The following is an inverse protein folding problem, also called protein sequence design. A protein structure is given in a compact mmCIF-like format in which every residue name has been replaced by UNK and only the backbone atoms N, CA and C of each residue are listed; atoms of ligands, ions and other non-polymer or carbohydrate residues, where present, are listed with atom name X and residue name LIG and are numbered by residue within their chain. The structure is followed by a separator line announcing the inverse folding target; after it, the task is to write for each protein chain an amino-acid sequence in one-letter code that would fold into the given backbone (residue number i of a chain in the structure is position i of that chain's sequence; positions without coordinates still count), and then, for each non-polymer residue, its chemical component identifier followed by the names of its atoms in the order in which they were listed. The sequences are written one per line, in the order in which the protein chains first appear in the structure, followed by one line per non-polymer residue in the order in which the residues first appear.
data_IF_136999375543
#
_entry.id   IF_136999375543
#
_cell.length_a   1.000
_cell.length_b   1.000
_cell.length_c   1.000
_cell.angle_alpha   90.00
_cell.angle_beta   90.00
_cell.angle_gamma   90.00
#
_symmetry.space_group_name_H-M   'P 1'
#
loop_
_entity.id
_entity.type
_entity.pdbx_description
1 polymer ?
#
# COMPACT_ATOMS: atom_id res chain seq x y z
N UNK A 1 27.47 -30.14 -1.04
CA UNK A 1 27.94 -28.53 -1.34
C UNK A 1 27.36 -27.78 -0.39
N UNK A 2 27.17 -26.81 0.39
CA UNK A 2 26.40 -25.96 1.64
C UNK A 2 26.53 -24.51 0.00
N UNK A 3 25.29 -23.94 0.06
CA UNK A 3 25.10 -22.37 -0.39
C UNK A 3 25.59 -21.49 0.71
N UNK A 4 26.49 -20.77 0.25
CA UNK A 4 26.52 -19.66 1.67
C UNK A 4 26.36 -18.43 0.75
N UNK A 5 25.60 -17.17 1.78
CA UNK A 5 25.60 -16.11 1.98
C UNK A 5 26.46 -15.60 1.06
N UNK A 6 26.34 -14.75 0.33
CA UNK A 6 27.37 -13.37 -0.41
C UNK A 6 28.09 -14.31 -0.99
N UNK A 7 28.02 -15.64 -2.01
CA UNK A 7 28.57 -16.06 -2.90
C UNK A 7 27.82 -16.02 -3.87
N UNK A 8 28.81 -16.41 -5.49
CA UNK A 8 27.52 -16.22 -6.49
C UNK A 8 28.02 -17.84 -7.09
N UNK A 9 27.08 -18.00 -7.81
CA UNK A 9 26.66 -19.35 -8.40
C UNK A 9 26.04 -19.54 -9.67
N UNK A 10 27.25 -20.13 -10.97
CA UNK A 10 26.69 -20.62 -11.76
C UNK A 10 25.80 -21.89 -11.75
N UNK A 11 24.11 -22.14 -12.61
CA UNK A 11 23.54 -22.83 -12.33
C UNK A 11 24.09 -24.00 -14.01
N UNK A 12 24.19 -25.41 -13.32
CA UNK A 12 25.11 -26.59 -14.57
C UNK A 12 23.95 -27.05 -14.88
N UNK A 13 22.83 -27.52 -14.19
CA UNK A 13 21.42 -27.94 -14.73
C UNK A 13 19.86 -27.28 -14.39
N UNK A 14 18.97 -27.40 -15.34
CA UNK A 14 18.05 -26.94 -14.73
C UNK A 14 17.28 -27.34 -13.49
N UNK A 15 16.76 -26.38 -12.76
CA UNK A 15 16.26 -27.22 -11.96
C UNK A 15 15.20 -25.69 -11.21
N UNK A 16 13.95 -26.29 -10.84
CA UNK A 16 13.25 -25.76 -10.38
C UNK A 16 12.91 -24.46 -11.49
N UNK A 17 13.00 -23.13 -11.02
CA UNK A 17 12.99 -21.60 -11.77
C UNK A 17 14.30 -21.27 -12.73
N UNK A 18 15.48 -22.38 -11.92
CA UNK A 18 16.54 -21.91 -12.70
C UNK A 18 17.39 -22.09 -13.86
N UNK A 19 17.51 -21.62 -15.06
CA UNK A 19 18.04 -22.19 -16.15
C UNK A 19 19.77 -22.54 -15.93
N UNK A 20 20.17 -23.82 -16.62
CA UNK A 20 21.59 -23.90 -16.85
C UNK A 20 22.15 -22.83 -17.37
N UNK A 21 23.57 -22.02 -17.04
CA UNK A 21 24.00 -21.43 -17.39
C UNK A 21 23.87 -19.75 -16.45
N UNK A 22 22.77 -19.88 -16.27
CA UNK A 22 22.45 -18.35 -14.85
C UNK A 22 23.80 -18.25 -14.34
N UNK A 23 23.42 -16.74 -13.58
CA UNK A 23 24.41 -16.98 -12.83
C UNK A 23 23.64 -16.11 -11.35
N UNK A 24 23.79 -16.63 -10.02
CA UNK A 24 22.78 -16.01 -9.17
C UNK A 24 23.58 -16.14 -7.94
N UNK A 25 23.62 -14.91 -6.92
CA UNK A 25 24.29 -14.41 -5.93
C UNK A 25 23.07 -14.86 -4.84
N UNK A 26 23.45 -15.90 -3.59
CA UNK A 26 22.84 -16.08 -2.75
C UNK A 26 22.33 -14.94 -1.66
N UNK A 27 21.65 -14.37 -1.38
CA UNK A 27 21.73 -13.13 -0.56
C UNK A 27 20.89 -13.30 0.82
N UNK A 28 20.10 -14.21 1.01
CA UNK A 28 19.89 -14.51 1.93
C UNK A 28 19.50 -16.13 2.06
N UNK A 29 19.22 -16.78 3.53
CA UNK A 29 19.13 -17.84 3.90
C UNK A 29 18.38 -18.78 4.88
N UNK A 30 17.05 -19.09 5.20
CA UNK A 30 16.51 -19.19 6.09
C UNK A 30 16.03 -20.77 6.73
N UNK A 31 15.65 -21.16 7.45
CA UNK A 31 14.62 -22.36 7.83
C UNK A 31 13.52 -22.15 8.59
N UNK A 32 13.07 -22.41 8.03
CA UNK A 32 11.31 -22.17 9.14
C UNK A 32 10.56 -23.38 9.48
N UNK A 33 11.11 -24.02 11.31
CA UNK A 33 10.98 -24.99 11.52
C UNK A 33 9.52 -25.42 11.64
N UNK A 34 8.95 -24.47 11.85
CA UNK A 34 6.84 -24.78 11.69
C UNK A 34 6.14 -26.00 10.68
N UNK A 35 7.33 -24.93 9.57
CA UNK A 35 6.63 -25.64 8.50
C UNK A 35 8.09 -27.21 7.82
N UNK A 36 8.93 -27.05 8.49
CA UNK A 36 10.14 -27.92 7.81
C UNK A 36 11.08 -27.27 6.48
N UNK A 37 10.90 -26.05 6.67
CA UNK A 37 10.97 -25.63 4.89
C UNK A 37 12.70 -24.96 4.77
N UNK A 38 13.71 -25.35 4.06
CA UNK A 38 14.78 -24.38 4.05
C UNK A 38 14.45 -23.32 2.92
N UNK A 39 14.67 -22.06 3.08
CA UNK A 39 14.27 -21.00 2.14
C UNK A 39 15.74 -20.08 1.67
N UNK A 40 15.96 -20.01 0.49
CA UNK A 40 17.09 -19.35 -0.14
C UNK A 40 16.73 -18.62 -1.37
N UNK A 41 17.10 -17.17 -0.82
CA UNK A 41 17.34 -16.09 -2.09
C UNK A 41 18.31 -15.95 -2.81
N UNK A 42 18.04 -16.23 -4.07
CA UNK A 42 19.09 -15.48 -5.28
C UNK A 42 18.51 -14.22 -5.53
N UNK A 43 19.72 -13.48 -6.17
CA UNK A 43 19.83 -12.47 -7.14
C UNK A 43 20.64 -12.23 -8.05
N UNK A 44 20.34 -12.19 -9.24
CA UNK A 44 21.20 -11.93 -10.12
C UNK A 44 21.32 -10.37 -10.96
N UNK A 45 22.44 -10.23 -11.82
CA UNK A 45 23.36 -9.21 -12.32
C UNK A 45 22.11 -8.28 -12.68
N UNK A 46 21.22 -8.33 -12.75
CA UNK A 46 19.58 -7.51 -13.72
C UNK A 46 19.25 -7.29 -12.24
N UNK A 47 18.48 -7.82 -10.96
CA UNK A 47 18.62 -7.53 -9.67
C UNK A 47 17.36 -8.48 -9.67
N UNK A 48 16.76 -9.30 -10.59
CA UNK A 48 15.73 -9.90 -10.95
C UNK A 48 16.18 -10.92 -9.45
N UNK A 49 15.42 -11.16 -8.62
CA UNK A 49 15.05 -12.07 -6.93
C UNK A 49 13.97 -13.43 -7.66
N UNK A 50 14.72 -14.34 -7.25
CA UNK A 50 14.64 -15.73 -7.27
C UNK A 50 14.17 -16.69 -6.11
N UNK A 51 13.55 -17.49 -5.65
CA UNK A 51 13.29 -18.09 -4.51
C UNK A 51 13.22 -19.82 -4.50
N UNK A 52 14.06 -20.10 -4.08
CA UNK A 52 14.19 -21.49 -3.99
C UNK A 52 14.23 -21.94 -2.42
N UNK A 53 12.80 -23.37 -2.05
CA UNK A 53 12.25 -23.48 -1.37
C UNK A 53 12.32 -25.12 -0.88
N UNK A 54 13.09 -25.74 -0.29
CA UNK A 54 13.28 -26.97 0.01
C UNK A 54 12.60 -27.54 1.15
N UNK A 55 11.68 -28.63 1.03
CA UNK A 55 10.87 -29.14 2.18
C UNK A 55 11.09 -30.59 2.76
N UNK A 56 11.40 -30.43 3.64
CA UNK A 56 11.84 -31.78 4.68
C UNK A 56 11.16 -32.58 4.12
N UNK A 57 9.47 -32.80 3.73
CA UNK A 57 8.44 -33.43 4.20
C UNK A 57 8.73 -33.72 2.08
N UNK A 58 9.36 -33.88 1.85
CA UNK A 58 9.54 -33.96 -0.06
C UNK A 58 10.54 -34.70 -0.48
N UNK A 59 10.73 -36.16 -0.57
CA UNK A 59 11.85 -36.63 -1.02
C UNK A 59 12.40 -36.09 -2.06
N UNK A 60 11.65 -35.50 -2.97
CA UNK A 60 12.52 -34.79 -4.00
C UNK A 60 13.57 -33.75 -3.59
N UNK A 61 12.70 -32.83 -3.20
CA UNK A 61 13.25 -31.96 -2.59
C UNK A 61 14.39 -32.22 -1.29
N UNK A 62 14.19 -33.19 -1.03
CA UNK A 62 15.78 -33.64 -0.22
C UNK A 62 16.46 -34.25 -0.56
N UNK A 63 16.20 -34.70 -1.91
CA UNK A 63 17.15 -35.35 -2.58
C UNK A 63 18.23 -34.01 -3.13
N UNK A 64 17.10 -33.10 -4.01
CA UNK A 64 17.88 -31.93 -4.65
C UNK A 64 18.95 -31.03 -3.97
N UNK A 65 18.22 -30.57 -2.47
CA UNK A 65 18.92 -30.28 -1.18
C UNK A 65 20.62 -30.96 -0.65
N UNK A 66 20.29 -32.24 -1.04
CA UNK A 66 21.49 -33.22 -0.24
C UNK A 66 22.71 -33.11 -1.39
N UNK A 67 21.99 -32.64 -2.76
CA UNK A 67 23.25 -32.54 -3.88
C UNK A 67 22.90 -30.94 -4.71
N UNK A 68 23.01 -30.18 -4.36
CA UNK A 68 22.89 -28.88 -4.57
C UNK A 68 23.97 -28.60 -5.29
N UNK A 69 25.41 -29.35 -5.67
CA UNK A 69 26.56 -29.58 -6.19
C UNK A 69 26.15 -30.15 -7.23
N UNK A 70 25.28 -31.02 -7.57
CA UNK A 70 24.77 -31.18 -9.09
C UNK A 70 24.20 -29.98 -9.81
N UNK A 71 23.44 -28.87 -8.70
CA UNK A 71 22.77 -28.07 -9.71
C UNK A 71 23.23 -26.19 -9.79
N UNK A 72 24.46 -26.49 -8.43
CA UNK A 72 25.28 -25.26 -8.70
C UNK A 72 26.46 -25.34 -8.94
N UNK A 73 27.50 -24.47 -9.12
CA UNK A 73 28.43 -23.83 -9.35
C UNK A 73 29.23 -22.94 -8.81
N UNK A 74 29.67 -22.48 -7.31
CA UNK A 74 30.53 -21.61 -6.94
C UNK A 74 31.86 -20.83 -7.61
N UNK A 75 31.26 -19.48 -7.88
CA UNK A 75 32.62 -18.55 -8.78
C UNK A 75 32.84 -17.99 -8.12
N UNK A 76 34.03 -17.58 -8.34
CA UNK A 76 34.81 -16.04 -8.05
C UNK A 76 34.82 -14.83 -8.80
N UNK A 77 33.63 -14.19 -8.55
CA UNK A 77 33.57 -12.94 -9.63
C UNK A 77 34.81 -11.69 -8.94
N UNK A 78 35.45 -11.55 -9.60
CA UNK A 78 36.55 -10.50 -9.93
C UNK A 78 35.86 -9.56 -10.85
N UNK A 79 35.64 -8.66 -9.64
CA UNK A 79 35.13 -6.57 -10.36
C UNK A 79 36.20 -6.66 -11.63
N UNK A 80 35.70 -6.06 -12.36
CA UNK A 80 36.05 -4.58 -13.19
C UNK A 80 35.28 -4.57 -14.37
N UNK A 81 34.86 -3.05 -15.17
CA UNK A 81 34.56 -3.15 -16.19
C UNK A 81 32.93 -2.97 -16.51
N UNK A 82 32.26 -2.04 -16.10
CA UNK A 82 30.94 -1.58 -16.44
C UNK A 82 31.37 -0.87 -18.17
N UNK A 83 31.06 -1.50 -19.57
CA UNK A 83 30.71 -0.56 -20.38
C UNK A 83 29.51 -0.51 -20.53
N UNK A 84 28.94 1.11 -20.52
CA UNK A 84 27.44 1.34 -20.69
C UNK A 84 26.98 1.44 -22.40
N UNK A 85 26.84 0.00 -22.92
CA UNK A 85 25.70 -0.39 -24.01
C UNK A 85 24.74 1.07 -23.39
N UNK A 86 24.18 1.82 -24.67
CA UNK A 86 23.25 2.12 -24.55
C UNK A 86 22.01 1.57 -24.82
N UNK A 87 21.40 1.50 -23.49
CA UNK A 87 19.90 0.67 -23.41
C UNK A 87 19.08 1.79 -24.27
N UNK A 88 18.43 1.32 -25.22
CA UNK A 88 17.20 1.68 -25.89
C UNK A 88 16.19 1.61 -24.64
N UNK A 89 15.39 3.20 -24.40
CA UNK A 89 14.89 3.32 -23.55
C UNK A 89 13.41 2.95 -23.94
N UNK A 90 12.92 1.54 -23.58
CA UNK A 90 12.01 1.22 -24.49
C UNK A 90 10.67 0.74 -22.90
N UNK A 91 11.40 0.17 -21.60
CA UNK A 91 10.36 -0.20 -20.60
C UNK A 91 10.01 0.95 -19.56
N UNK A 92 10.18 2.42 -20.21
CA UNK A 92 9.48 3.78 -19.14
C UNK A 92 8.17 4.06 -19.09
N UNK A 93 7.72 3.57 -17.77
CA UNK A 93 6.34 4.55 -18.17
C UNK A 93 6.13 5.83 -17.69
N UNK A 94 5.20 6.70 -18.01
CA UNK A 94 5.42 8.58 -17.69
C UNK A 94 3.70 8.26 -17.08
N UNK A 95 4.32 8.69 -16.16
CA UNK A 95 3.30 8.86 -14.97
C UNK A 95 3.08 10.18 -14.60
N UNK A 96 1.84 10.10 -14.54
CA UNK A 96 1.25 11.82 -13.91
C UNK A 96 0.58 11.71 -12.35
N UNK A 97 1.38 12.47 -11.66
CA UNK A 97 1.20 11.95 -9.73
C UNK A 97 0.11 13.41 -10.11
N UNK A 98 -1.19 13.49 -8.80
CA UNK A 98 -2.23 14.88 -8.95
C UNK A 98 -1.71 15.12 -7.16
N UNK A 99 -1.26 16.32 -7.68
CA UNK A 99 -0.48 17.08 -6.75
C UNK A 99 0.68 16.98 -5.85
N UNK A 100 0.86 17.56 -4.79
CA UNK A 100 2.11 17.11 -3.94
C UNK A 100 1.60 16.85 -2.41
N UNK A 101 0.73 15.66 -2.34
CA UNK A 101 0.24 14.85 -1.25
C UNK A 101 0.76 14.49 -1.24
N UNK A 102 1.18 13.65 0.56
CA UNK A 102 1.43 13.10 1.12
C UNK A 102 1.59 11.43 0.33
N UNK A 103 0.19 10.68 -0.13
CA UNK A 103 -0.14 9.50 -0.49
C UNK A 103 1.16 9.49 -1.84
N UNK A 104 0.72 10.47 -3.11
CA UNK A 104 1.00 10.79 -3.90
C UNK A 104 2.65 10.96 -3.87
N UNK A 105 3.33 11.87 -3.50
CA UNK A 105 4.57 12.05 -3.15
C UNK A 105 5.66 10.80 -2.88
N UNK A 106 4.85 10.07 -1.91
CA UNK A 106 5.14 8.64 -1.11
C UNK A 106 5.28 8.00 -2.72
N UNK A 107 4.62 7.77 -3.75
CA UNK A 107 4.59 6.40 -4.32
C UNK A 107 5.03 7.56 -5.74
N UNK A 108 4.65 8.68 -5.89
CA UNK A 108 6.16 9.20 -7.43
C UNK A 108 7.82 9.23 -6.78
N UNK A 109 7.52 9.11 -5.45
CA UNK A 109 9.37 8.73 -5.24
C UNK A 109 9.63 7.60 -5.72
N UNK A 110 8.51 6.51 -5.06
CA UNK A 110 9.29 5.35 -5.27
C UNK A 110 9.02 4.58 -7.24
N UNK A 111 8.45 5.40 -7.95
CA UNK A 111 7.86 4.96 -9.43
C UNK A 111 9.33 5.75 -9.88
N UNK A 112 9.34 6.60 -9.29
CA UNK A 112 10.75 7.57 -10.10
C UNK A 112 12.06 6.77 -9.36
N UNK A 113 12.41 6.38 -8.30
CA UNK A 113 13.17 5.19 -7.82
C UNK A 113 13.62 4.39 -8.69
N UNK A 114 12.45 3.95 -9.25
CA UNK A 114 12.66 2.32 -10.32
C UNK A 114 12.92 2.64 -11.26
N UNK A 115 13.12 4.09 -11.85
CA UNK A 115 13.17 4.73 -13.18
C UNK A 115 12.49 4.98 -14.10
N UNK A 116 10.73 5.06 -13.31
CA UNK A 116 10.07 5.55 -14.73
C UNK A 116 10.03 7.10 -14.40
N UNK A 117 9.55 7.86 -15.48
CA UNK A 117 9.02 9.28 -15.84
C UNK A 117 8.27 9.66 -15.01
N UNK A 118 8.29 10.47 -14.08
CA UNK A 118 7.34 11.11 -13.12
C UNK A 118 6.89 12.70 -13.09
N UNK A 119 5.73 13.01 -13.27
CA UNK A 119 5.52 14.35 -13.13
C UNK A 119 4.28 14.47 -12.11
N UNK A 120 4.45 16.13 -11.75
CA UNK A 120 3.52 16.13 -10.93
C UNK A 120 2.08 17.18 -11.37
N UNK A 121 1.33 17.18 -11.17
CA UNK A 121 0.14 17.93 -11.76
C UNK A 121 -0.15 18.61 -10.78
N UNK A 122 0.06 20.23 -10.67
CA UNK A 122 -0.50 21.35 -9.63
C UNK A 122 -1.67 22.21 -10.71
N UNK A 123 -2.59 22.63 -9.46
CA UNK A 123 -3.63 24.03 -9.94
C UNK A 123 -2.48 24.84 -10.30
N UNK A 124 -3.02 25.70 -10.88
CA UNK A 124 -2.51 27.17 -11.50
C UNK A 124 -2.06 28.17 -10.00
N UNK A 125 -3.25 27.85 -9.00
CA UNK A 125 -3.14 28.72 -7.61
C UNK A 125 -2.75 27.95 -6.90
N UNK A 126 -2.03 26.88 -7.07
CA UNK A 126 -1.17 26.01 -6.13
C UNK A 126 -0.56 26.54 -4.58
N UNK A 127 -0.66 26.72 -3.67
CA UNK A 127 0.86 27.10 -2.58
C UNK A 127 1.91 26.70 -2.89
N UNK A 128 1.84 25.04 -3.81
CA UNK A 128 3.30 24.06 -3.89
C UNK A 128 4.16 24.56 -5.40
N UNK A 129 3.41 25.26 -5.83
CA UNK A 129 4.14 25.14 -7.22
C UNK A 129 5.58 26.05 -7.52
N UNK A 130 6.05 26.75 -6.39
CA UNK A 130 7.53 26.32 -6.45
C UNK A 130 8.28 25.28 -5.17
N UNK A 131 7.75 24.02 -5.18
CA UNK A 131 8.32 22.76 -4.61
C UNK A 131 8.64 21.90 -6.04
N UNK A 132 9.99 22.30 -5.62
CA UNK A 132 10.66 21.31 -6.98
C UNK A 132 11.88 20.28 -6.28
N UNK A 133 11.67 20.17 -4.97
CA UNK A 133 12.48 18.88 -4.27
C UNK A 133 11.90 18.42 -2.91
N UNK A 134 11.62 17.41 -2.58
CA UNK A 134 10.93 16.67 -0.90
C UNK A 134 12.42 16.23 -0.83
N UNK A 135 12.81 16.46 0.68
CA UNK A 135 13.41 15.57 1.64
C UNK A 135 12.31 14.44 2.43
N UNK A 136 12.96 13.49 2.02
CA UNK A 136 12.47 12.38 2.47
C UNK A 136 12.75 11.42 3.47
N UNK A 137 11.98 11.35 4.61
CA UNK A 137 12.04 10.15 5.61
C UNK A 137 11.13 9.25 5.62
N UNK A 138 11.71 8.09 5.20
CA UNK A 138 10.85 7.05 5.22
C UNK A 138 11.27 6.01 6.05
N UNK A 139 10.09 5.31 6.39
CA UNK A 139 10.13 4.21 7.18
C UNK A 139 10.01 2.97 6.24
N UNK A 140 10.42 2.06 5.31
CA UNK A 140 10.08 1.21 4.81
C UNK A 140 9.87 -0.35 4.93
N UNK A 141 8.60 -0.59 4.72
CA UNK A 141 8.32 -2.23 4.82
C UNK A 141 8.75 -3.26 3.75
N UNK A 142 9.11 -2.43 2.81
CA UNK A 142 9.49 -3.39 1.32
C UNK A 142 10.83 -3.98 2.09
N UNK A 143 10.63 -5.92 1.92
CA UNK A 143 11.98 -6.56 2.57
C UNK A 143 12.11 -6.95 3.27
N UNK A 144 11.71 -6.03 4.64
CA UNK A 144 11.97 -5.60 6.03
C UNK A 144 10.66 -5.68 7.39
N UNK A 145 10.74 -7.21 8.22
CA UNK A 145 9.28 -7.14 8.84
C UNK A 145 9.60 -5.76 9.71
N UNK A 146 10.31 -5.19 10.02
CA UNK A 146 10.60 -4.44 11.27
C UNK A 146 10.25 -2.72 10.60
N UNK A 147 10.94 -2.87 9.13
CA UNK A 147 11.23 -1.49 8.20
C UNK A 147 12.57 -1.11 8.62
N UNK A 148 12.98 -0.43 7.41
CA UNK A 148 14.10 0.41 7.10
C UNK A 148 14.00 1.96 7.20
N UNK A 149 14.81 2.53 8.07
CA UNK A 149 14.88 4.09 8.07
C UNK A 149 15.81 4.60 7.50
N UNK A 150 15.56 5.29 6.02
CA UNK A 150 16.32 6.02 5.75
C UNK A 150 15.74 7.25 5.18
N UNK A 151 17.39 8.32 4.63
CA UNK A 151 16.51 9.62 4.38
C UNK A 151 16.98 9.71 2.87
N UNK A 152 16.60 10.37 2.04
CA UNK A 152 16.79 10.74 0.65
C UNK A 152 15.87 12.00 -0.22
N UNK A 153 16.40 12.15 -1.34
CA UNK A 153 16.25 13.43 -1.78
C UNK A 153 15.03 13.08 -3.23
N UNK A 154 14.14 13.95 -3.08
CA UNK A 154 13.05 13.40 -4.57
C UNK A 154 12.80 14.28 -5.50
N UNK A 155 13.18 14.72 -6.35
CA UNK A 155 13.44 15.60 -7.59
C UNK A 155 11.29 15.57 -7.96
N UNK A 156 11.08 16.69 -7.80
CA UNK A 156 9.66 16.77 -8.19
C UNK A 156 9.63 17.64 -9.85
N UNK A 157 9.36 17.08 -10.79
CA UNK A 157 9.05 17.45 -12.26
C UNK A 157 7.61 17.84 -12.44
N UNK A 158 6.88 18.64 -12.54
CA UNK A 158 5.74 19.85 -12.49
C UNK A 158 5.22 19.13 -14.10
N UNK A 159 4.24 18.59 -14.18
CA UNK A 159 3.81 18.54 -15.57
C UNK A 159 3.90 19.48 -16.66
N UNK A 160 4.04 19.16 -17.57
CA UNK A 160 4.30 20.18 -19.22
C UNK A 160 3.20 19.54 -20.62
N UNK A 161 3.37 17.65 -20.12
CA UNK A 161 2.67 16.90 -21.03
C UNK A 161 1.30 16.87 -20.64
N UNK A 162 0.62 16.23 -21.34
CA UNK A 162 -1.12 15.53 -21.51
C UNK A 162 -1.07 14.61 -21.88
N UNK A 163 -0.58 13.26 -22.30
CA UNK A 163 -0.33 12.35 -22.34
C UNK A 163 0.19 10.96 -21.61
N UNK A 164 -0.23 10.62 -20.43
CA UNK A 164 0.79 9.63 -19.91
C UNK A 164 -0.33 7.91 -19.44
N UNK A 165 0.97 7.21 -19.62
CA UNK A 165 0.34 5.97 -19.13
C UNK A 165 -0.36 5.56 -18.11
N UNK A 166 -0.33 6.35 -17.10
CA UNK A 166 -0.68 6.14 -16.05
C UNK A 166 -1.26 7.25 -15.06
N UNK A 167 -2.16 7.69 -14.65
CA UNK A 167 -1.97 8.92 -13.55
C UNK A 167 -3.04 8.63 -12.72
N UNK A 168 -1.70 8.91 -11.41
CA UNK A 168 -1.76 8.08 -10.08
C UNK A 168 -2.55 9.30 -9.19
N UNK A 169 -3.88 9.05 -8.70
CA UNK A 169 -5.18 9.95 -7.66
C UNK A 169 -4.90 9.76 -6.74
N UNK A 170 -4.47 9.83 -5.87
CA UNK A 170 -4.47 9.71 -4.22
C UNK A 170 -4.59 11.14 -3.52
N UNK A 171 -6.12 11.83 -3.66
CA UNK A 171 -6.49 12.91 -3.00
C UNK A 171 -7.42 12.74 -1.65
N UNK A 172 -8.04 13.49 -0.78
CA UNK A 172 -8.69 13.03 -0.18
C UNK A 172 -9.97 12.63 -0.38
N UNK A 173 -10.93 11.89 0.66
CA UNK A 173 -12.08 11.67 0.07
C UNK A 173 -13.20 12.93 -0.05
N UNK A 174 -13.76 12.19 -1.61
CA UNK A 174 -15.06 13.65 -1.79
C UNK A 174 -14.54 14.45 -3.22
N UNK A 175 -12.80 13.67 -3.34
CA UNK A 175 -12.61 15.25 -4.03
C UNK A 175 -11.88 14.41 -5.21
N UNK A 176 -12.42 13.29 -5.88
CA UNK A 176 -12.22 13.09 -7.08
C UNK A 176 -13.25 13.64 -8.17
N UNK A 177 -14.37 14.14 -8.09
CA UNK A 177 -14.90 14.83 -8.95
C UNK A 177 -14.44 16.18 -9.55
N UNK A 178 -13.21 16.91 -8.72
CA UNK A 178 -12.99 18.28 -8.96
C UNK A 178 -11.56 17.60 -9.68
N UNK A 179 -11.05 16.76 -8.78
CA UNK A 179 -9.92 16.27 -10.41
C UNK A 179 -10.15 15.80 -11.82
N UNK A 180 -11.23 15.17 -11.91
CA UNK A 180 -11.84 14.60 -13.24
C UNK A 180 -12.39 16.02 -13.82
N UNK A 181 -12.95 16.91 -13.66
CA UNK A 181 -13.03 18.21 -13.56
C UNK A 181 -11.86 19.19 -14.44
N UNK A 182 -10.52 18.86 -13.61
CA UNK A 182 -9.45 19.36 -14.11
C UNK A 182 -8.68 18.67 -14.96
N UNK A 183 -8.85 17.21 -15.13
CA UNK A 183 -8.00 16.42 -15.87
C UNK A 183 -8.84 16.64 -17.63
N UNK A 184 -10.14 16.92 -17.58
CA UNK A 184 -11.29 17.22 -18.75
C UNK A 184 -10.47 18.94 -19.06
N UNK A 185 -10.56 19.80 -18.06
CA UNK A 185 -10.70 21.03 -18.98
C UNK A 185 -8.55 20.81 -19.09
N UNK A 186 -7.71 20.84 -18.66
CA UNK A 186 -6.33 20.57 -19.05
C UNK A 186 -6.22 19.18 -20.29
N UNK A 187 -7.22 18.74 -20.81
CA UNK A 187 -7.10 17.67 -21.63
C UNK A 187 -6.09 16.65 -21.26
N UNK A 188 -5.92 16.31 -19.94
CA UNK A 188 -5.23 15.49 -19.85
C UNK A 188 -5.65 13.90 -20.10
N UNK A 189 -4.83 12.55 -20.89
CA UNK A 189 -5.38 11.93 -20.78
C UNK A 189 -4.11 10.79 -20.13
N UNK A 190 -5.00 9.58 -20.01
CA UNK A 190 -4.02 8.27 -19.40
C UNK A 190 -4.75 7.47 -18.70
N UNK A 191 -4.36 6.19 -18.39
CA UNK A 191 -5.23 5.18 -17.78
C UNK A 191 -5.26 5.72 -15.91
N UNK A 192 -6.36 5.72 -15.16
CA UNK A 192 -6.48 6.53 -13.66
C UNK A 192 -6.40 5.24 -13.12
N UNK A 193 -5.37 5.22 -12.07
CA UNK A 193 -4.84 4.28 -11.03
C UNK A 193 -5.77 5.23 -9.90
N UNK A 194 -6.46 4.99 -9.66
CA UNK A 194 -7.53 5.89 -8.97
C UNK A 194 -7.51 5.02 -7.26
N UNK A 195 -6.55 6.00 -6.18
CA UNK A 195 -6.04 5.28 -5.12
C UNK A 195 -6.55 6.27 -3.88
N UNK A 196 -7.98 6.43 -3.80
CA UNK A 196 -8.27 7.11 -2.76
C UNK A 196 -9.59 6.62 -2.08
N UNK A 197 -10.34 7.03 -0.87
CA UNK A 197 -11.28 6.42 -0.26
C UNK A 197 -12.67 7.02 -1.18
N UNK A 198 -13.23 5.96 -1.34
CA UNK A 198 -14.57 6.16 -2.15
C UNK A 198 -15.61 5.49 -1.73
N UNK A 199 -16.98 6.52 -1.38
CA UNK A 199 -17.79 6.01 -0.70
C UNK A 199 -19.16 6.09 -1.76
N UNK A 200 -19.06 6.36 -2.62
CA UNK A 200 -20.11 6.53 -3.89
C UNK A 200 -20.28 4.91 -4.15
N UNK A 201 -21.33 4.79 -4.95
CA UNK A 201 -21.15 3.68 -6.26
C UNK A 201 -20.97 3.84 -7.07
N UNK A 202 -21.21 2.33 -7.77
CA UNK A 202 -20.31 2.29 -9.19
C UNK A 202 -21.04 3.19 -10.08
N UNK A 203 -22.64 3.62 -9.63
CA UNK A 203 -23.12 4.18 -10.77
C UNK A 203 -22.47 5.64 -10.72
N UNK A 204 -22.00 6.00 -9.28
CA UNK A 204 -21.69 7.35 -9.71
C UNK A 204 -20.42 7.41 -10.52
N UNK A 205 -19.74 6.20 -9.53
CA UNK A 205 -18.28 6.44 -10.65
C UNK A 205 -18.27 6.12 -12.13
N UNK A 206 -19.33 5.33 -13.13
CA UNK A 206 -19.36 4.91 -14.09
C UNK A 206 -20.15 6.69 -14.94
N UNK A 207 -20.75 7.79 -14.50
CA UNK A 207 -21.41 9.30 -14.53
C UNK A 207 -19.96 9.66 -14.51
N UNK A 208 -19.19 9.63 -13.18
CA UNK A 208 -18.05 10.75 -13.14
C UNK A 208 -17.20 10.40 -14.19
N UNK A 209 -16.22 9.35 -14.07
CA UNK A 209 -15.87 8.75 -14.82
C UNK A 209 -15.39 8.94 -16.80
N UNK A 210 -16.96 8.35 -17.25
CA UNK A 210 -17.52 9.02 -18.49
C UNK A 210 -16.86 7.36 -19.20
N UNK A 211 -15.76 7.72 -20.52
CA UNK A 211 -14.99 6.51 -20.90
C UNK A 211 -14.02 6.54 -20.09
N UNK A 212 -13.11 7.53 -19.41
CA UNK A 212 -11.77 7.12 -19.23
C UNK A 212 -11.14 5.95 -18.54
N UNK A 213 -10.70 5.20 -19.07
CA UNK A 213 -9.83 3.62 -18.65
C UNK A 213 -9.44 4.34 -17.15
N UNK A 214 -10.22 3.16 -15.88
CA UNK A 214 -9.56 3.22 -14.80
C UNK A 214 -9.74 1.62 -14.00
N UNK A 215 -8.70 2.15 -12.89
CA UNK A 215 -8.56 1.06 -11.79
C UNK A 215 -8.25 1.36 -10.91
N UNK A 216 -9.51 0.90 -9.70
CA UNK A 216 -9.03 1.00 -8.48
C UNK A 216 -7.99 0.67 -7.60
N UNK A 217 -7.33 1.28 -6.73
CA UNK A 217 -6.72 0.79 -5.81
C UNK A 217 -6.72 1.37 -4.37
N UNK A 218 -5.87 0.80 -3.46
CA UNK A 218 -5.51 1.29 -2.28
C UNK A 218 -4.24 1.37 -1.87
N UNK A 219 -3.68 2.50 -1.18
CA UNK A 219 -2.88 2.61 -0.82
C UNK A 219 -2.38 1.60 0.15
N UNK A 220 -0.92 1.23 0.84
CA UNK A 220 -1.01 0.55 2.62
C UNK A 220 0.70 1.89 2.38
N UNK A 221 0.48 2.98 2.60
CA UNK A 221 1.17 4.01 3.23
C UNK A 221 0.53 4.87 3.85
N UNK A 222 1.28 5.57 4.64
CA UNK A 222 0.89 6.64 5.52
C UNK A 222 2.13 8.02 5.51
N UNK A 223 2.06 9.31 5.72
CA UNK A 223 2.75 10.05 5.63
C UNK A 223 2.39 11.49 6.84
N UNK A 224 3.07 12.56 6.43
CA UNK A 224 2.84 13.73 6.95
C UNK A 224 4.02 14.52 5.91
N UNK A 225 3.96 15.45 5.15
CA UNK A 225 4.26 16.31 4.45
C UNK A 225 3.97 17.69 5.32
N UNK A 226 5.22 18.15 5.64
CA UNK A 226 5.40 19.45 6.29
C UNK A 226 6.26 20.39 5.18
N UNK A 227 6.32 21.98 4.96
CA UNK A 227 6.88 22.26 3.76
C UNK A 227 6.99 21.46 2.58
N UNK A 228 8.56 21.41 2.39
CA UNK A 228 9.32 20.50 1.64
C UNK A 228 10.18 19.06 2.61
N UNK A 229 9.52 18.67 3.73
CA UNK A 229 10.16 17.81 4.07
C UNK A 229 8.70 16.36 4.28
N UNK A 230 8.91 15.32 3.24
CA UNK A 230 7.76 14.26 3.60
C UNK A 230 8.53 13.03 4.75
N UNK A 231 7.88 12.82 5.59
CA UNK A 231 7.71 11.83 6.53
C UNK A 231 6.99 10.94 6.25
N UNK A 232 7.64 9.59 5.43
CA UNK A 232 6.91 8.57 4.82
C UNK A 232 6.29 7.25 6.06
N UNK A 233 5.79 6.36 5.78
CA UNK A 233 5.78 4.87 6.48
C UNK A 233 4.63 4.27 5.27
N UNK A 234 5.71 3.00 4.03
CA UNK A 234 5.41 2.72 3.37
C UNK A 234 5.22 1.06 3.44
N UNK A 235 4.22 0.44 3.24
CA UNK A 235 4.67 -1.00 3.21
C UNK A 235 5.00 -1.84 2.17
N UNK A 236 4.71 -3.31 2.01
CA UNK A 236 5.54 -4.04 1.35
C UNK A 236 4.23 -3.84 -0.19
N UNK A 237 3.15 -4.17 0.07
CA UNK A 237 1.91 -4.10 -0.39
C UNK A 237 1.29 -2.78 -1.21
N UNK A 238 0.54 -3.18 -2.36
CA UNK A 238 -0.29 -2.11 -2.41
C UNK A 238 -2.04 -2.68 -3.01
N UNK A 239 -3.07 -2.26 -2.76
CA UNK A 239 -3.86 -2.83 -2.68
C UNK A 239 -4.90 -2.48 -4.06
N UNK A 240 -4.97 -3.65 -5.29
CA UNK A 240 -5.27 -3.24 -6.72
C UNK A 240 -6.61 -4.23 -7.10
N UNK A 241 -7.66 -3.47 -7.49
CA UNK A 241 -9.04 -3.93 -8.53
C UNK A 241 -7.97 -5.17 -9.36
N UNK A 242 -8.51 -6.96 -8.91
CA UNK A 242 -8.08 -7.73 -10.05
C UNK A 242 -8.28 -7.46 -11.46
N UNK A 243 -7.25 -8.19 -12.58
CA UNK A 243 -7.86 -7.77 -14.05
C UNK A 243 -8.81 -8.43 -14.39
N UNK A 244 -9.57 -9.05 -13.68
CA UNK A 244 -10.60 -10.05 -14.33
C UNK A 244 -11.74 -9.19 -14.45
N UNK A 245 -11.83 -7.69 -13.19
CA UNK A 245 -12.63 -7.06 -12.59
C UNK A 245 -12.62 -5.05 -13.51
N UNK A 246 -11.67 -5.52 -13.82
CA UNK A 246 -11.09 -3.81 -14.78
C UNK A 246 -11.64 -4.15 -16.54
N UNK A 247 -11.33 -3.38 -17.14
CA UNK A 247 -11.28 -3.37 -18.64
C UNK A 247 -10.82 -2.27 -19.53
N UNK A 248 -8.86 -1.98 -18.31
CA UNK A 248 -7.91 -1.26 -18.99
C UNK A 248 -7.12 -2.33 -19.52
N UNK A 249 -6.50 -1.78 -20.91
CA UNK A 249 -5.95 -2.68 -21.58
C UNK A 249 -4.08 -2.88 -21.29
N UNK A 250 -4.06 -2.03 -20.67
CA UNK A 250 -2.45 -1.76 -20.28
C UNK A 250 -2.42 -2.48 -18.62
N UNK A 251 -3.13 -3.09 -18.18
CA UNK A 251 -3.52 -3.70 -16.68
C UNK A 251 -1.78 -4.20 -16.47
N UNK A 252 -0.78 -5.14 -17.16
CA UNK A 252 0.04 -5.84 -17.21
C UNK A 252 1.46 -4.47 -16.99
N UNK A 253 1.34 -3.26 -17.33
CA UNK A 253 2.65 -2.62 -17.31
C UNK A 253 2.01 -1.70 -15.67
N UNK A 254 0.71 -2.06 -15.22
CA UNK A 254 0.62 -1.68 -14.27
C UNK A 254 1.45 -2.92 -12.81
N UNK A 255 1.24 -4.37 -13.17
CA UNK A 255 1.61 -5.26 -12.67
C UNK A 255 3.18 -4.45 -12.81
N UNK A 256 3.93 -4.52 -13.29
CA UNK A 256 5.17 -4.39 -13.37
C UNK A 256 5.42 -2.86 -13.33
N UNK A 257 4.82 -1.70 -13.43
CA UNK A 257 4.93 -0.64 -12.30
C UNK A 257 5.46 -0.83 -10.59
N UNK A 258 4.15 -1.88 -10.19
CA UNK A 258 4.78 -1.81 -8.50
C UNK A 258 6.07 -2.90 -9.00
N UNK A 259 5.67 -3.70 -9.58
CA UNK A 259 6.83 -5.33 -9.37
C UNK A 259 8.27 -4.49 -9.22
N UNK A 260 8.37 -3.54 -10.59
CA UNK A 260 9.91 -2.65 -10.21
C UNK A 260 10.23 -1.62 -9.29
N UNK A 261 9.06 -1.61 -8.51
CA UNK A 261 8.87 -0.65 -7.39
C UNK A 261 8.90 -1.83 -5.82
N UNK A 262 9.50 -3.10 -5.90
CA UNK A 262 9.37 -4.05 -4.85
C UNK A 262 8.08 -3.81 -4.30
N UNK A 263 6.81 -3.92 -4.74
CA UNK A 263 5.69 -3.60 -4.53
C UNK A 263 5.07 -4.56 -4.47
N UNK A 264 4.52 -5.97 -3.67
CA UNK A 264 3.34 -6.59 -3.62
C UNK A 264 1.94 -6.56 -4.10
N UNK A 265 1.35 -6.62 -5.21
CA UNK A 265 -0.12 -6.78 -5.31
C UNK A 265 -1.40 -8.12 -5.06
N UNK A 266 -2.29 -7.02 -3.74
CA UNK A 266 -3.24 -7.45 -2.87
C UNK A 266 -4.17 -7.33 -4.02
N UNK A 267 -4.99 -8.75 -4.42
CA UNK A 267 -6.60 -8.31 -5.10
C UNK A 267 -7.87 -8.80 -3.83
N UNK A 268 -8.21 -7.90 -3.39
CA UNK A 268 -9.60 -7.70 -2.78
C UNK A 268 -10.18 -8.54 -3.44
N UNK A 269 -11.12 -9.62 -3.33
CA UNK A 269 -12.99 -10.03 -3.91
C UNK A 269 -13.63 -9.55 -4.61
N UNK A 270 -13.35 -8.09 -4.16
CA UNK A 270 -13.85 -6.50 -5.49
C UNK A 270 -13.73 -5.36 -4.53
N UNK A 271 -12.73 -4.57 -5.47
CA UNK A 271 -11.56 -3.51 -4.57
C UNK A 271 -12.95 -2.54 -4.25
N UNK A 272 -14.19 -2.02 -4.97
CA UNK A 272 -15.08 -1.12 -4.07
C UNK A 272 -15.71 -1.34 -2.98
N UNK A 273 -16.03 -2.63 -3.00
CA UNK A 273 -16.47 -3.45 -1.82
C UNK A 273 -15.83 -3.35 -0.51
N UNK A 274 -14.35 -3.74 -1.05
CA UNK A 274 -13.08 -3.48 -0.09
C UNK A 274 -12.97 -2.14 0.64
N UNK A 275 -12.97 -1.24 -0.37
CA UNK A 275 -12.90 0.42 0.34
C UNK A 275 -13.79 0.80 1.13
N UNK A 276 -15.03 0.69 0.66
CA UNK A 276 -16.33 0.52 1.93
C UNK A 276 -15.84 0.26 2.74
N UNK A 277 -16.11 -1.05 3.22
CA UNK A 277 -15.27 -2.57 4.12
C UNK A 277 -14.11 -1.52 5.32
N UNK A 278 -13.06 -1.11 4.31
CA UNK A 278 -12.09 -0.41 5.30
C UNK A 278 -12.77 0.97 5.82
N UNK A 279 -13.11 1.76 4.88
CA UNK A 279 -13.63 2.78 5.53
C UNK A 279 -14.61 2.72 6.59
N UNK A 280 -15.36 1.68 6.47
CA UNK A 280 -16.13 1.53 7.64
C UNK A 280 -15.10 1.07 8.76
N UNK A 281 -14.47 0.31 8.96
CA UNK A 281 -13.50 0.26 10.23
C UNK A 281 -12.90 1.24 10.41
N UNK A 282 -12.28 2.15 9.26
CA UNK A 282 -11.57 3.26 9.88
C UNK A 282 -12.73 4.37 10.78
N UNK A 283 -13.55 4.13 10.30
CA UNK A 283 -14.84 5.21 11.07
C UNK A 283 -15.30 4.53 12.47
N UNK A 284 -15.39 3.26 12.47
CA UNK A 284 -15.60 2.53 13.94
C UNK A 284 -14.01 2.41 14.73
N UNK A 285 -12.86 2.69 14.23
CA UNK A 285 -11.65 3.18 15.08
C UNK A 285 -11.76 5.05 15.51
N UNK A 286 -12.26 5.82 14.39
CA UNK A 286 -11.47 7.14 14.18
C UNK A 286 -13.04 7.58 15.75
N UNK A 287 -13.89 7.30 15.17
CA UNK A 287 -14.90 7.75 16.19
C UNK A 287 -14.70 7.01 17.53
N UNK A 288 -13.97 6.03 18.19
CA UNK A 288 -13.22 6.01 19.81
C UNK A 288 -12.18 6.50 19.74
N UNK A 289 -11.40 6.77 19.25
CA UNK A 289 -10.03 7.55 19.20
C UNK A 289 -10.58 9.56 19.41
N UNK A 290 -11.32 9.73 19.03
CA UNK A 290 -11.89 10.89 19.04
C UNK A 290 -13.00 11.16 20.19
N UNK A 291 -12.89 10.27 21.06
CA UNK A 291 -13.58 10.39 22.48
C UNK A 291 -12.07 10.67 23.44
N UNK A 292 -11.04 10.88 23.01
CA UNK A 292 -9.79 11.16 23.64
C UNK A 292 -9.36 12.77 23.36
N UNK A 293 -10.05 13.36 22.65
CA UNK A 293 -9.74 14.68 21.72
C UNK A 293 -10.46 15.46 22.54
N UNK A 294 -9.68 16.57 23.06
CA UNK A 294 -10.29 17.67 23.88
C UNK A 294 -10.98 19.18 22.71
N UNK A 295 -10.58 19.30 21.48
CA UNK A 295 -11.34 20.01 20.63
C UNK A 295 -10.71 19.71 19.41
N UNK A 296 -11.49 20.00 18.53
CA UNK A 296 -11.45 19.51 16.92
C UNK A 296 -10.46 20.52 16.27
N UNK A 297 -9.36 21.01 16.28
CA UNK A 297 -9.21 22.40 16.04
C UNK A 297 -7.86 22.42 15.30
N UNK A 298 -7.09 21.03 15.27
CA UNK A 298 -5.89 20.80 15.03
C UNK A 298 -5.42 19.22 13.98
N UNK A 299 -4.40 18.97 13.82
CA UNK A 299 -4.10 17.42 13.12
C UNK A 299 -2.85 16.85 14.45
N UNK A 300 -3.05 17.94 15.64
CA UNK A 300 -1.54 16.92 16.15
C UNK A 300 -2.60 16.19 16.97
N UNK A 301 -3.57 16.55 17.45
CA UNK A 301 -4.09 15.82 18.44
C UNK A 301 -5.19 14.39 18.07
N UNK A 302 -5.14 14.34 16.41
CA UNK A 302 -5.65 13.26 15.61
C UNK A 302 -4.44 11.85 16.21
N UNK A 303 -3.29 12.50 15.96
CA UNK A 303 -1.91 11.71 16.39
C UNK A 303 -2.15 11.66 18.23
N UNK A 304 -2.23 12.29 18.89
CA UNK A 304 -2.31 11.44 20.57
C UNK A 304 -3.38 10.84 20.89
N UNK A 305 -5.04 11.07 20.14
CA UNK A 305 -5.84 10.05 20.14
C UNK A 305 -5.57 9.03 19.30
N UNK A 306 -4.76 8.91 18.42
CA UNK A 306 -4.45 7.33 17.90
C UNK A 306 -3.41 7.01 18.74
N UNK A 307 -2.65 7.31 19.72
CA UNK A 307 -1.01 6.69 20.39
C UNK A 307 -2.70 6.61 21.66
N UNK A 308 -3.08 7.05 22.36
CA UNK A 308 -3.81 6.81 23.44
C UNK A 308 -5.16 5.98 23.12
N UNK A 309 -5.53 5.57 22.04
CA UNK A 309 -6.31 4.11 21.34
C UNK A 309 -5.20 3.25 21.37
N UNK A 310 -4.09 2.90 21.20
CA UNK A 310 -3.44 2.21 20.84
C UNK A 310 -2.24 1.28 22.00
N UNK A 311 -2.74 2.47 22.81
CA UNK A 311 -1.92 2.16 24.15
C UNK A 311 -3.38 1.54 25.02
N UNK A 312 -4.21 1.94 25.08
CA UNK A 312 -5.56 1.47 25.65
C UNK A 312 -6.53 -0.04 25.56
N UNK A 313 -6.38 -0.76 26.10
CA UNK A 313 -7.15 -2.33 25.79
C UNK A 313 -8.62 -1.71 26.18
N UNK A 314 -9.03 -0.84 26.91
CA UNK A 314 -10.31 -0.38 27.37
C UNK A 314 -10.64 0.60 26.01
N UNK A 315 -10.00 1.52 25.17
CA UNK A 315 -10.34 1.80 24.05
C UNK A 315 -10.39 0.62 22.81
N UNK A 316 -9.23 -0.14 22.75
CA UNK A 316 -9.56 -1.22 21.79
C UNK A 316 -10.16 -1.75 21.90
N UNK A 317 -10.85 -2.39 22.61
CA UNK A 317 -12.50 -3.04 23.22
C UNK A 317 -13.24 -2.37 22.45
N UNK A 318 -13.71 -1.04 22.60
CA UNK A 318 -14.30 -0.31 22.22
C UNK A 318 -14.16 0.37 20.47
N UNK A 319 -13.23 0.33 20.32
CA UNK A 319 -12.49 0.00 18.52
C UNK A 319 -13.91 -1.30 18.03
N UNK A 320 -13.22 -2.36 18.49
CA UNK A 320 -13.44 -3.61 17.63
C UNK A 320 -15.05 -3.39 17.87
N UNK A 321 -15.71 -3.09 19.29
CA UNK A 321 -17.20 -2.89 18.93
C UNK A 321 -17.82 -2.02 18.53
N UNK A 322 -17.23 -1.00 17.93
CA UNK A 322 -17.99 0.24 17.03
C UNK A 322 -17.71 -0.18 15.47
N UNK A 323 -16.32 -1.06 15.31
CA UNK A 323 -16.21 -1.51 14.28
C UNK A 323 -17.20 -2.64 13.87
N UNK A 324 -17.75 -3.42 14.70
CA UNK A 324 -18.67 -4.40 14.49
C UNK A 324 -19.90 -3.49 13.96
N UNK A 325 -20.39 -2.45 14.29
CA UNK A 325 -21.61 -1.77 14.30
C UNK A 325 -20.91 -1.22 12.72
N UNK A 326 -20.29 -0.89 12.66
CA UNK A 326 -19.70 0.13 11.26
C UNK A 326 -19.85 -0.87 10.03
N UNK A 327 -19.59 -2.19 10.18
CA UNK A 327 -19.68 -3.34 9.35
C UNK A 327 -20.89 -3.79 9.28
N UNK A 328 -21.70 -3.85 10.22
CA UNK A 328 -23.08 -4.10 10.12
C UNK A 328 -23.74 -2.82 8.89
N UNK A 329 -23.71 -1.61 9.14
CA UNK A 329 -23.32 -0.38 8.20
C UNK A 329 -23.04 -0.67 6.62
N UNK A 330 -22.04 -1.25 6.59
CA UNK A 330 -21.63 -1.20 5.39
C UNK A 330 -22.16 -2.56 4.77
N UNK A 331 -22.48 -3.70 5.51
CA UNK A 331 -22.82 -5.01 4.66
C UNK A 331 -24.49 -4.24 4.54
N UNK A 332 -25.51 -3.37 5.11
CA UNK A 332 -26.36 -2.74 4.30
C UNK A 332 -26.56 -2.05 3.05
N UNK A 333 -25.19 -1.96 2.35
CA UNK A 333 -24.93 -1.26 0.78
C UNK A 333 -24.97 -2.74 0.33
N UNK A 334 -25.24 -3.70 0.41
CA UNK A 334 -24.76 -5.01 0.10
C UNK A 334 -23.49 -5.75 0.02
N UNK A 335 -22.52 -4.99 0.64
CA UNK A 335 -20.63 -5.86 0.74
C UNK A 335 -21.66 -7.31 1.42
N UNK A 336 -20.73 -8.67 0.84
CA UNK A 336 -21.10 -10.14 0.87
C UNK A 336 -19.88 -9.96 2.12
N UNK A 337 -20.27 -10.09 3.31
CA UNK A 337 -19.01 -9.85 3.97
C UNK A 337 -18.21 -11.13 4.52
N UNK A 338 -18.79 -12.24 3.87
CA UNK A 338 -17.95 -13.97 3.46
C UNK A 338 -16.83 -13.41 3.03
N UNK A 339 -16.74 -12.62 1.71
CA UNK A 339 -15.40 -12.30 0.79
C UNK A 339 -14.28 -11.56 1.82
N UNK A 340 -14.76 -11.23 2.51
CA UNK A 340 -13.78 -10.41 3.38
C UNK A 340 -13.54 -10.58 5.06
N UNK A 341 -13.55 -12.16 4.57
CA UNK A 341 -12.98 -13.09 6.08
C UNK A 341 -11.80 -12.67 6.59
N UNK A 342 -10.92 -12.46 6.32
CA UNK A 342 -9.29 -12.00 6.51
C UNK A 342 -8.95 -10.50 6.71
N UNK A 343 -9.68 -9.46 6.45
CA UNK A 343 -10.27 -8.33 7.33
C UNK A 343 -10.84 -7.86 8.42
N UNK A 344 -12.07 -9.11 8.41
CA UNK A 344 -13.12 -9.39 9.92
C UNK A 344 -12.65 -9.97 10.97
N UNK A 345 -11.30 -10.95 10.81
CA UNK A 345 -11.01 -11.72 11.38
C UNK A 345 -10.78 -11.09 13.00
N UNK A 346 -10.08 -10.28 12.99
CA UNK A 346 -9.85 -9.87 13.90
C UNK A 346 -10.51 -9.17 14.83
N UNK A 347 -11.89 -8.54 14.00
CA UNK A 347 -12.58 -7.62 14.68
C UNK A 347 -13.74 -8.39 15.76
N UNK A 348 -13.69 -10.01 15.23
CA UNK A 348 -15.03 -10.99 15.32
C UNK A 348 -14.40 -11.84 16.13
N UNK A 349 -12.81 -12.21 17.14
CA UNK A 349 -12.67 -12.19 18.45
C UNK A 349 -13.43 -11.92 19.39
N UNK A 350 -13.59 -12.14 20.57
CA UNK A 350 -13.87 -11.68 21.58
C UNK A 350 -13.00 -10.67 22.24
N UNK A 351 -13.65 -9.63 22.88
CA UNK A 351 -12.78 -8.68 22.99
C UNK A 351 -11.62 -8.39 24.14
N UNK A 352 -12.38 -9.55 24.64
CA UNK A 352 -10.84 -9.41 26.16
C UNK A 352 -10.10 -10.74 25.62
N UNK A 353 -9.96 -11.53 24.16
CA UNK A 353 -9.11 -11.65 23.40
C UNK A 353 -8.13 -10.66 22.67
N UNK A 354 -8.72 -10.23 21.64
CA UNK A 354 -8.37 -8.82 20.67
C UNK A 354 -8.05 -7.90 21.18
N UNK A 355 -8.46 -6.85 22.38
CA UNK A 355 -7.84 -6.28 22.94
C UNK A 355 -6.61 -6.08 23.33
N UNK A 356 -6.29 -7.21 23.90
CA UNK A 356 -4.82 -7.22 24.45
C UNK A 356 -4.00 -7.54 23.47
N UNK A 357 -3.96 -8.39 22.30
CA UNK A 357 -3.65 -9.00 21.41
C UNK A 357 -3.08 -7.27 20.27
N UNK A 358 -4.12 -6.44 20.39
CA UNK A 358 -4.10 -5.81 19.01
C UNK A 358 -2.79 -4.44 19.60
N UNK A 359 -3.42 -4.39 20.67
CA UNK A 359 -2.56 -3.44 22.25
C UNK A 359 -0.58 -4.07 22.03
N UNK A 360 -0.66 -5.32 21.84
CA UNK A 360 0.62 -6.11 22.08
C UNK A 360 1.03 -5.88 20.29
N UNK A 361 0.33 -6.08 19.55
CA UNK A 361 0.50 -5.76 18.43
C UNK A 361 1.36 -4.28 17.94
N UNK A 362 0.76 -3.15 18.13
CA UNK A 362 0.95 -1.98 18.24
C UNK A 362 2.37 -1.54 19.01
N UNK A 363 2.73 -2.23 20.16
CA UNK A 363 3.61 -2.10 20.95
C UNK A 363 4.68 -2.63 19.77
N UNK A 364 4.20 -3.62 19.15
CA UNK A 364 5.62 -4.45 18.74
C UNK A 364 6.11 -4.64 17.14
N UNK A 365 5.10 -3.86 16.49
CA UNK A 365 5.14 -3.38 15.13
C UNK A 365 4.95 -2.00 14.54
N UNK A 366 6.08 -1.27 14.35
CA UNK A 366 6.76 0.07 14.22
C UNK A 366 5.86 0.41 13.08
N UNK A 367 5.92 -0.13 11.90
CA UNK A 367 4.81 0.19 10.98
C UNK A 367 3.48 0.16 11.08
N UNK A 368 3.41 -0.12 11.79
CA UNK A 368 1.77 -0.18 12.12
C UNK A 368 1.22 0.71 13.26
N UNK A 369 1.93 0.94 13.99
CA UNK A 369 1.82 2.23 14.93
C UNK A 369 2.54 3.53 14.18
N UNK A 370 3.38 3.35 13.06
CA UNK A 370 3.86 4.63 12.61
C UNK A 370 2.79 4.95 11.38
N UNK A 371 2.45 4.27 10.52
CA UNK A 371 0.98 4.84 9.69
C UNK A 371 -0.15 5.04 10.62
N UNK A 372 -0.71 4.68 11.85
CA UNK A 372 -1.93 4.86 12.08
C UNK A 372 -1.08 6.42 12.84
N UNK A 373 -0.60 6.98 13.39
CA UNK A 373 0.02 8.35 14.24
C UNK A 373 0.08 9.14 13.00
N UNK A 374 0.27 8.65 11.71
CA UNK A 374 0.20 9.37 10.46
C UNK A 374 -0.80 9.68 9.91
N UNK A 375 -1.71 8.80 9.75
CA UNK A 375 -3.17 9.10 9.29
C UNK A 375 -3.59 10.67 10.35
N UNK A 376 -3.28 11.65 9.85
CA UNK A 376 -4.07 12.88 10.96
C UNK A 376 -4.97 14.06 10.07
N UNK A 377 -5.45 13.89 8.93
CA UNK A 377 -5.79 14.73 8.38
C UNK A 377 -7.32 14.88 8.68
N UNK A 378 -7.18 15.24 9.41
CA UNK A 378 -8.97 15.74 10.53
C UNK A 378 -9.78 15.77 9.38
N UNK A 379 -10.25 16.91 8.87
CA UNK A 379 -11.13 16.48 7.54
C UNK A 379 -11.14 15.62 6.78
N UNK A 380 -10.63 14.78 6.24
CA UNK A 380 -10.93 13.48 5.88
C UNK A 380 -11.31 12.53 6.94
N UNK A 381 -10.77 12.39 7.89
CA UNK A 381 -11.44 11.47 8.99
C UNK A 381 -12.89 11.57 9.12
N UNK A 382 -13.06 13.18 9.75
CA UNK A 382 -14.52 13.31 9.50
C UNK A 382 -15.31 12.59 8.71
N UNK A 383 -15.00 13.44 7.38
CA UNK A 383 -15.34 12.70 6.22
C UNK A 383 -16.05 11.26 5.98
N UNK A 384 -15.27 10.53 6.14
CA UNK A 384 -14.98 9.20 6.35
C UNK A 384 -16.22 8.83 8.03
N UNK A 385 -16.20 9.17 8.57
CA UNK A 385 -17.29 9.25 9.83
C UNK A 385 -18.43 9.67 9.64
N UNK A 386 -18.51 10.52 8.46
CA UNK A 386 -19.75 11.32 8.20
C UNK A 386 -20.62 10.42 7.44
N UNK A 387 -19.73 9.39 6.48
CA UNK A 387 -20.06 9.39 4.97
C UNK A 387 -20.73 7.66 5.70
N UNK A 388 -20.43 7.13 6.77
CA UNK A 388 -20.70 5.46 7.88
C UNK A 388 -22.35 6.07 8.18
N UNK A 389 -22.08 7.35 9.23
CA UNK A 389 -22.70 7.69 9.94
C UNK A 389 -24.70 8.23 9.08
N UNK A 390 -24.03 8.94 7.96
CA UNK A 390 -25.00 9.24 7.49
C UNK A 390 -26.26 7.91 6.85
N UNK A 391 -25.47 6.89 6.06
CA UNK A 391 -25.98 5.55 5.32
C UNK A 391 -26.54 5.04 6.79
N UNK A 392 -25.92 4.76 7.99
CA UNK A 392 -26.34 4.01 9.00
C UNK A 392 -27.90 4.97 9.05
N UNK A 393 -27.89 6.09 9.46
CA UNK A 393 -28.95 6.85 9.86
C UNK A 393 -29.94 6.52 9.10
N UNK A 394 -29.62 6.75 7.27
CA UNK A 394 -30.92 6.45 6.43
C UNK A 394 -31.52 5.41 6.03
N UNK A 395 -30.45 4.27 6.24
CA UNK A 395 -30.55 2.67 6.14
C UNK A 395 -31.52 2.09 7.57
N UNK A 396 -31.68 3.14 8.85
CA UNK A 396 -32.19 2.30 9.71
C UNK A 396 -31.41 1.28 10.85
N UNK A 397 -29.61 1.36 10.49
CA UNK A 397 -29.31 0.08 11.15
C UNK A 397 -28.61 1.07 12.80
N UNK A 398 -29.18 -0.11 13.70
CA UNK A 398 -28.41 -0.46 14.94
C UNK A 398 -26.99 -0.09 15.05
N UNK A 399 -26.62 1.28 15.74
CA UNK A 399 -24.98 1.75 15.71
C UNK A 399 -24.55 2.15 17.10
N UNK A 400 -25.28 2.12 18.33
CA UNK A 400 -25.54 2.76 19.58
C UNK A 400 -24.16 3.49 19.90
N UNK A 401 -22.66 2.41 19.65
CA UNK A 401 -21.46 3.24 19.91
C UNK A 401 -21.31 4.09 19.03
N UNK A 402 -21.04 4.00 17.96
CA UNK A 402 -20.85 4.22 17.03
C UNK A 402 -21.55 6.04 16.81
N UNK A 403 -22.78 5.63 16.89
CA UNK A 403 -23.49 7.05 17.01
C UNK A 403 -23.20 8.06 18.10
N UNK A 404 -23.50 7.18 19.46
CA UNK A 404 -23.09 8.11 20.51
C UNK A 404 -21.60 8.60 20.40
N UNK A 405 -21.10 8.22 19.93
CA UNK A 405 -19.37 9.03 19.71
C UNK A 405 -19.34 9.73 18.82
N UNK A 406 -19.81 9.74 17.58
CA UNK A 406 -20.23 10.60 16.31
C UNK A 406 -21.09 12.09 16.72
N UNK A 407 -21.62 11.96 17.53
CA UNK A 407 -22.97 12.94 17.63
C UNK A 407 -21.52 14.30 18.44
N UNK A 408 -20.59 13.34 19.33
CA UNK A 408 -19.66 14.72 19.51
C UNK A 408 -18.30 15.61 18.70
N UNK A 409 -18.31 14.46 17.18
CA UNK A 409 -17.60 15.03 16.06
C UNK A 409 -18.26 16.46 15.40
N UNK A 410 -17.31 17.14 14.94
CA UNK A 410 -17.80 18.46 14.08
C UNK A 410 -18.19 17.73 12.68
N UNK A 411 -19.33 17.28 11.97
CA UNK A 411 -19.36 16.28 10.99
C UNK A 411 -20.27 16.94 10.22
#
# INVERSE_FOLDING_TARGET
MELQVGKSYRVKNDVFNFKAGEVWSLVDEGYQAYFGEHNFVFVNAEKNCHFMVLRNTSDEDMEIGCHLDRYFEEIEEYNNNFIPLSLDKKDTMKILVIGIGVIGSIYGYVFSKAGHTVTHYLRKDSKKNNIHTLNVHILDGRGHKKGLSYTDSYSIEHATEKEYDFIFIAVPSGKLASVIEELNREHITGTLLIACGIWEDKNYLEKLLGNRPYVLGYPVAGGNLEGETLKACLFDHFMLESKAKTTIDNYDDLVKLFSDCNIVLEHPYDMLEWIWLHLAINAGVISVASTTMENYSNNAQTTEAAEKLMQSAKLLKQAVKSIRETVKIVASRGVVLKHYNNELLPYKLPTFLSAPLMKRMFANNILTKKIMTLHNNLPDLLYVCKCVYEEGKKKGIEAPLFYKNCSKLPM
#
